data_IF_889546306538
#
_entry.id   IF_889546306538
#
_cell.length_a   1.000
_cell.length_b   1.000
_cell.length_c   1.000
_cell.angle_alpha   90.00
_cell.angle_beta   90.00
_cell.angle_gamma   90.00
#
_symmetry.space_group_name_H-M   'P 1'
#
loop_
_entity.id
_entity.type
_entity.pdbx_description
1 polymer ?
#
# COMPACT_ATOMS: atom_id res chain seq x y z
N UNK A 1 -14.65 19.95 86.28
CA UNK A 1 -14.54 21.91 85.70
C UNK A 1 -13.33 21.73 84.78
N UNK A 2 -13.72 22.23 83.28
CA UNK A 2 -12.61 23.02 82.34
C UNK A 2 -11.70 21.69 82.17
N UNK A 3 -11.77 21.35 80.51
CA UNK A 3 -11.57 21.38 79.56
C UNK A 3 -9.86 21.25 78.93
N UNK A 4 -9.87 20.27 77.66
CA UNK A 4 -9.23 20.78 76.60
C UNK A 4 -9.22 20.19 75.67
N UNK A 5 -9.59 20.39 74.27
CA UNK A 5 -9.66 20.05 72.97
C UNK A 5 -8.36 19.81 72.61
N UNK A 6 -7.77 18.71 71.75
CA UNK A 6 -6.97 18.44 70.73
C UNK A 6 -7.63 17.38 69.37
N UNK A 7 -7.98 18.37 69.44
CA UNK A 7 -8.64 17.69 67.24
C UNK A 7 -6.87 17.79 66.81
N UNK A 8 -7.26 16.11 66.80
CA UNK A 8 -6.29 15.47 65.56
C UNK A 8 -7.15 15.11 64.40
N UNK A 9 -6.44 15.94 63.23
CA UNK A 9 -7.08 16.05 61.94
C UNK A 9 -6.74 14.38 61.02
N UNK A 10 -7.71 13.90 60.91
CA UNK A 10 -7.40 12.44 60.33
C UNK A 10 -7.59 13.22 58.62
N UNK A 11 -6.38 12.96 58.20
CA UNK A 11 -6.21 13.16 56.72
C UNK A 11 -6.08 11.91 56.21
N UNK A 12 -7.78 11.61 54.87
CA UNK A 12 -7.62 10.56 54.59
C UNK A 12 -6.44 11.18 52.95
N UNK A 13 -5.75 10.18 52.75
CA UNK A 13 -4.79 9.82 51.74
C UNK A 13 -5.66 9.45 50.87
N UNK A 14 -6.10 9.97 49.85
CA UNK A 14 -6.13 9.95 48.10
C UNK A 14 -5.53 9.13 47.63
N UNK A 15 -5.02 8.27 47.53
CA UNK A 15 -4.54 7.28 46.14
C UNK A 15 -5.47 7.23 45.17
N UNK A 16 -5.45 8.81 44.29
CA UNK A 16 -5.62 8.96 43.15
C UNK A 16 -4.54 7.92 42.37
N UNK A 17 -5.11 6.29 42.43
CA UNK A 17 -5.22 5.68 41.36
C UNK A 17 -5.56 5.81 39.46
N UNK A 18 -4.45 6.69 38.78
CA UNK A 18 -4.53 7.05 37.75
C UNK A 18 -4.02 5.67 36.71
N UNK A 19 -5.20 4.93 37.00
CA UNK A 19 -4.64 3.79 35.98
C UNK A 19 -5.10 4.75 34.75
N UNK A 20 -4.16 5.47 33.85
CA UNK A 20 -3.74 5.01 32.54
C UNK A 20 -4.34 4.04 31.74
N UNK A 21 -5.56 3.72 31.91
CA UNK A 21 -5.58 2.54 30.55
C UNK A 21 -5.63 3.35 29.36
N UNK A 22 -4.12 2.60 28.83
CA UNK A 22 -4.12 3.37 27.19
C UNK A 22 -4.73 1.91 26.60
N UNK A 23 -6.55 2.38 26.94
CA UNK A 23 -6.78 1.39 25.98
C UNK A 23 -6.35 1.25 24.48
N UNK A 24 -6.31 0.47 23.87
CA UNK A 24 -5.88 0.48 22.08
C UNK A 24 -7.07 1.26 21.81
N UNK A 25 -7.39 2.41 21.14
CA UNK A 25 -8.41 2.52 20.88
C UNK A 25 -8.75 1.54 19.44
N UNK A 26 -10.30 0.38 19.52
CA UNK A 26 -10.02 -0.09 18.20
C UNK A 26 -10.32 0.90 17.36
N UNK A 27 -10.48 1.01 16.09
CA UNK A 27 -11.01 2.10 15.02
C UNK A 27 -11.67 0.94 14.82
N UNK A 28 -13.02 1.89 15.17
CA UNK A 28 -14.38 1.35 14.76
C UNK A 28 -15.14 1.96 13.46
N UNK A 29 -15.65 1.31 13.01
CA UNK A 29 -16.90 1.85 11.64
C UNK A 29 -16.22 1.26 10.61
N UNK A 30 -15.19 0.50 9.63
CA UNK A 30 -15.08 0.59 8.20
C UNK A 30 -15.35 -1.23 8.05
N UNK A 31 -16.79 -1.42 7.79
CA UNK A 31 -17.46 -2.57 7.77
C UNK A 31 -16.31 -3.35 6.57
N UNK A 32 -16.05 -4.72 6.70
CA UNK A 32 -15.43 -5.26 5.13
C UNK A 32 -15.48 -6.56 5.29
N UNK A 33 -16.37 -6.93 4.79
CA UNK A 33 -17.20 -8.18 4.49
C UNK A 33 -15.79 -9.05 3.39
N UNK A 34 -15.11 -8.26 2.68
CA UNK A 34 -13.99 -9.06 1.90
C UNK A 34 -13.14 -7.78 0.98
N UNK A 35 -12.04 -7.96 1.64
CA UNK A 35 -11.17 -7.00 0.91
C UNK A 35 -10.65 -7.97 -0.38
N UNK A 36 -10.28 -7.41 -1.42
CA UNK A 36 -9.86 -7.88 -2.48
C UNK A 36 -8.86 -6.70 -3.14
N UNK A 37 -7.63 -7.58 -3.32
CA UNK A 37 -6.35 -6.25 -4.11
C UNK A 37 -5.79 -6.98 -5.19
N UNK A 38 -5.45 -5.72 -5.48
CA UNK A 38 -4.54 -5.60 -7.10
C UNK A 38 -3.54 -5.18 -7.15
N UNK A 39 -2.39 -5.41 -7.76
CA UNK A 39 -1.10 -4.42 -7.87
C UNK A 39 0.06 -5.45 -8.37
N UNK A 40 1.04 -5.07 -7.59
CA UNK A 40 2.30 -5.05 -8.44
C UNK A 40 3.68 -5.58 -6.83
N UNK A 41 4.94 -5.33 -7.06
CA UNK A 41 5.88 -5.58 -6.12
C UNK A 41 5.38 -4.75 -4.62
N UNK A 42 5.04 -3.91 -4.60
CA UNK A 42 4.27 -3.26 -3.36
C UNK A 42 3.22 -3.94 -2.99
N UNK A 43 2.35 -5.04 -3.38
CA UNK A 43 1.26 -5.75 -2.74
C UNK A 43 0.99 -7.26 -2.79
N UNK A 44 2.06 -7.77 -3.44
CA UNK A 44 2.02 -8.82 -3.26
C UNK A 44 2.69 -9.59 -1.87
N UNK A 45 1.46 -10.46 -1.45
CA UNK A 45 1.59 -11.14 -0.44
C UNK A 45 2.99 -12.44 -0.16
N UNK A 46 3.27 -12.98 -1.28
CA UNK A 46 4.34 -13.75 -1.28
C UNK A 46 3.93 -15.42 -0.99
N UNK A 47 2.32 -15.63 -1.42
CA UNK A 47 1.58 -16.67 -1.41
C UNK A 47 1.42 -17.54 -3.09
N UNK A 48 2.49 -18.30 -2.95
CA UNK A 48 2.06 -18.55 -4.50
C UNK A 48 0.63 -19.06 -5.10
N UNK A 49 -0.15 -20.00 -4.50
CA UNK A 49 -0.86 -20.05 -4.73
C UNK A 49 -2.29 -20.99 -3.68
N UNK A 50 -3.10 -20.09 -2.85
CA UNK A 50 -4.12 -20.65 -2.17
C UNK A 50 -5.21 -19.90 -2.97
N UNK A 51 -6.40 -20.95 -2.68
CA UNK A 51 -8.02 -20.14 -2.91
C UNK A 51 -7.58 -18.39 -2.33
N UNK A 52 -6.94 -17.88 -1.64
CA UNK A 52 -6.97 -16.87 -1.06
C UNK A 52 -6.04 -15.60 -1.37
N UNK A 53 -4.79 -16.02 -2.26
CA UNK A 53 -4.04 -15.04 -2.63
C UNK A 53 -2.92 -16.00 -3.78
N UNK A 54 -2.86 -14.98 -4.50
CA UNK A 54 -1.44 -15.45 -5.59
C UNK A 54 -0.69 -14.43 -5.71
N UNK A 55 0.70 -14.73 -5.64
CA UNK A 55 1.89 -14.14 -5.19
C UNK A 55 2.98 -15.02 -5.78
N UNK A 56 4.81 -14.24 -5.57
CA UNK A 56 5.43 -15.34 -5.60
C UNK A 56 6.06 -14.68 -4.48
N UNK A 57 6.64 -13.70 -4.08
CA UNK A 57 7.68 -13.03 -3.06
C UNK A 57 7.13 -11.45 -2.66
N UNK A 58 7.15 -11.60 -0.93
CA UNK A 58 7.00 -10.80 -0.42
C UNK A 58 8.24 -9.95 -0.49
N UNK A 59 8.24 -8.50 -1.44
CA UNK A 59 9.24 -7.66 -1.35
C UNK A 59 9.19 -6.81 0.06
N UNK A 60 9.45 -7.31 0.97
CA UNK A 60 9.39 -6.86 2.47
C UNK A 60 10.20 -7.96 3.25
N UNK A 61 10.95 -7.14 4.54
CA UNK A 61 11.31 -7.81 5.82
C UNK A 61 10.25 -8.51 6.97
N UNK A 62 8.80 -8.37 6.43
CA UNK A 62 7.86 -9.00 6.99
C UNK A 62 6.21 -8.65 5.85
N UNK A 63 5.34 -8.33 6.60
CA UNK A 63 3.85 -8.46 6.02
C UNK A 63 3.72 -7.14 4.79
N UNK A 64 3.39 -7.22 4.14
CA UNK A 64 2.75 -5.51 3.07
C UNK A 64 1.93 -5.56 4.08
N UNK A 65 1.51 -3.90 2.93
CA UNK A 65 0.50 -3.36 3.53
C UNK A 65 -1.47 -3.70 3.34
N UNK A 66 -1.64 -4.67 2.67
CA UNK A 66 -2.53 -5.55 2.40
C UNK A 66 -2.84 -6.42 3.74
N UNK A 67 -2.03 -6.97 3.95
CA UNK A 67 -1.72 -7.74 4.99
C UNK A 67 -2.05 -7.24 6.57
N UNK A 68 -1.55 -5.77 6.49
CA UNK A 68 -1.88 -4.98 7.61
C UNK A 68 -3.43 -4.46 7.89
N UNK A 69 -3.82 -4.19 6.41
CA UNK A 69 -5.18 -3.55 6.56
C UNK A 69 -6.05 -4.60 6.94
N UNK A 70 -6.15 -5.62 6.57
CA UNK A 70 -6.81 -6.67 6.77
C UNK A 70 -7.01 -7.30 8.20
N UNK A 71 -5.64 -6.78 8.64
CA UNK A 71 -5.59 -7.27 10.01
C UNK A 71 -6.15 -6.43 10.79
N UNK A 72 -6.13 -4.90 10.47
CA UNK A 72 -6.44 -3.47 11.19
C UNK A 72 -8.03 -3.40 10.85
N UNK A 73 -9.15 -4.13 9.61
CA UNK A 73 -9.89 -3.87 9.05
C UNK A 73 -10.83 -5.10 9.70
N UNK A 74 -10.24 -6.06 10.24
CA UNK A 74 -10.59 -7.95 10.68
C UNK A 74 -11.87 -8.12 9.51
N UNK A 75 -11.23 -7.73 8.24
CA UNK A 75 -12.36 -8.54 7.09
C UNK A 75 -12.49 -9.95 6.96
N UNK A 76 -13.69 -10.22 6.57
CA UNK A 76 -14.14 -11.78 6.71
C UNK A 76 -13.59 -12.55 5.47
N UNK A 77 -12.89 -12.26 4.85
CA UNK A 77 -12.23 -12.92 3.59
C UNK A 77 -11.33 -11.75 2.95
N UNK A 78 -9.94 -12.59 2.64
CA UNK A 78 -8.74 -11.80 2.08
C UNK A 78 -8.57 -12.38 0.75
N UNK A 79 -8.95 -11.36 0.04
CA UNK A 79 -8.08 -12.05 -1.46
C UNK A 79 -6.76 -11.35 -1.86
N UNK A 80 -5.83 -11.48 -2.73
CA UNK A 80 -4.87 -10.91 -2.75
C UNK A 80 -4.25 -11.28 -4.45
N UNK A 81 -4.42 -10.94 -5.40
CA UNK A 81 -3.92 -10.74 -7.06
C UNK A 81 -2.96 -10.36 -7.69
N UNK A 82 -2.37 -9.45 -6.77
CA UNK A 82 -1.14 -9.26 -6.98
C UNK A 82 0.25 -10.10 -7.02
N UNK A 83 0.59 -9.86 -8.18
CA UNK A 83 2.31 -10.58 -8.31
C UNK A 83 3.55 -10.00 -8.60
N UNK A 84 4.75 -9.99 -7.53
CA UNK A 84 5.56 -9.16 -8.26
C UNK A 84 6.04 -9.27 -9.31
N UNK A 85 6.65 -8.35 -9.73
CA UNK A 85 6.93 -7.62 -11.56
C UNK A 85 5.87 -7.80 -12.38
N UNK A 86 4.50 -8.13 -12.00
CA UNK A 86 3.41 -7.37 -12.83
C UNK A 86 3.57 -6.31 -12.90
N UNK A 87 3.38 -6.38 -14.93
CA UNK A 87 3.25 -4.82 -15.50
C UNK A 87 1.74 -4.45 -15.44
N UNK A 88 1.83 -3.19 -16.21
CA UNK A 88 0.05 -2.69 -16.54
C UNK A 88 -0.59 -3.53 -17.12
N UNK A 89 -0.01 -4.89 -18.34
CA UNK A 89 -0.82 -5.17 -19.29
C UNK A 89 -1.33 -6.71 -18.25
N UNK A 90 -1.33 -7.53 -19.77
CA UNK A 90 -1.37 -9.19 -19.15
C UNK A 90 -0.17 -10.08 -18.29
N UNK A 91 1.15 -9.05 -18.54
CA UNK A 91 2.45 -9.64 -18.38
C UNK A 91 3.25 -9.70 -17.00
N UNK A 92 4.18 -10.66 -16.69
CA UNK A 92 5.20 -10.33 -16.20
C UNK A 92 6.43 -9.29 -16.78
N UNK A 93 7.12 -8.99 -16.15
CA UNK A 93 7.99 -8.70 -16.47
C UNK A 93 9.57 -9.32 -16.72
N UNK A 94 8.94 -10.80 -16.84
CA UNK A 94 9.58 -12.06 -16.49
C UNK A 94 9.16 -13.02 -17.63
N UNK A 95 8.32 -13.10 -17.99
CA UNK A 95 7.42 -14.13 -19.14
C UNK A 95 6.00 -13.28 -19.08
N UNK A 96 5.51 -13.97 -20.00
CA UNK A 96 4.04 -13.40 -20.96
C UNK A 96 2.81 -13.58 -20.14
N UNK A 97 1.70 -12.93 -20.83
CA UNK A 97 0.42 -13.40 -20.87
C UNK A 97 -0.14 -14.33 -19.33
N UNK A 98 0.56 -13.81 -18.67
CA UNK A 98 -0.12 -13.90 -17.10
C UNK A 98 0.42 -12.97 -15.92
N UNK A 99 -0.65 -12.85 -14.85
CA UNK A 99 0.16 -12.34 -13.33
C UNK A 99 0.40 -10.81 -13.65
N UNK A 100 -0.20 -9.77 -15.02
CA UNK A 100 0.08 -8.37 -14.69
C UNK A 100 -1.48 -7.79 -14.40
N UNK A 101 -1.42 -7.03 -14.28
CA UNK A 101 -3.02 -6.31 -14.08
C UNK A 101 -4.17 -6.23 -14.55
N UNK A 102 -3.85 -6.51 -15.90
CA UNK A 102 -4.89 -6.55 -16.29
C UNK A 102 -5.46 -7.72 -16.32
N UNK A 103 -4.48 -9.01 -16.62
CA UNK A 103 -4.44 -10.50 -16.01
C UNK A 103 -5.71 -10.68 -14.68
N UNK A 104 -5.11 -10.21 -14.03
CA UNK A 104 -5.76 -9.88 -12.69
C UNK A 104 -7.06 -9.89 -12.60
N UNK A 105 -7.35 -8.73 -12.94
CA UNK A 105 -8.71 -7.71 -12.86
C UNK A 105 -9.52 -9.04 -13.53
N UNK A 106 -9.28 -9.62 -14.50
CA UNK A 106 -10.10 -10.52 -16.01
C UNK A 106 -10.38 -11.72 -15.24
N UNK A 107 -8.92 -12.16 -14.39
CA UNK A 107 -9.35 -13.41 -13.77
C UNK A 107 -10.22 -13.60 -12.87
N UNK A 108 -10.23 -12.40 -11.98
CA UNK A 108 -10.94 -12.23 -10.69
C UNK A 108 -12.52 -12.21 -11.39
N UNK A 109 -12.97 -11.73 -11.99
CA UNK A 109 -14.16 -11.83 -13.19
C UNK A 109 -14.31 -12.95 -13.95
N UNK A 110 -13.47 -13.27 -14.03
CA UNK A 110 -13.67 -15.34 -14.28
C UNK A 110 -14.08 -15.99 -13.20
N UNK A 111 -13.05 -15.50 -12.12
CA UNK A 111 -13.76 -16.40 -10.76
C UNK A 111 -15.23 -16.60 -10.66
N UNK A 112 -16.30 -15.74 -11.12
CA UNK A 112 -17.71 -15.24 -10.75
C UNK A 112 -17.65 -15.35 -9.18
N UNK A 113 -16.65 -14.94 -8.26
CA UNK A 113 -17.15 -14.93 -6.70
C UNK A 113 -17.85 -13.52 -6.67
N UNK A 114 -18.74 -13.80 -5.91
CA UNK A 114 -20.05 -12.85 -5.40
C UNK A 114 -19.23 -11.42 -5.04
N UNK A 115 -19.30 -10.64 -5.35
CA UNK A 115 -18.63 -9.00 -4.26
C UNK A 115 -20.37 -9.16 -3.27
N UNK A 116 -19.37 -9.39 -1.56
CA UNK A 116 -20.55 -9.15 -0.89
C UNK A 116 -20.53 -7.70 -0.97
N UNK A 117 -21.62 -7.23 -0.01
CA UNK A 117 -22.24 -5.81 0.42
C UNK A 117 -20.97 -5.58 1.57
N UNK A 118 -20.14 -4.60 1.21
CA UNK A 118 -19.57 -3.87 1.85
C UNK A 118 -17.67 -4.09 1.97
N UNK A 119 -17.60 -4.90 0.55
CA UNK A 119 -16.58 -5.49 0.10
C UNK A 119 -15.64 -4.14 -0.30
N UNK A 120 -14.19 -4.50 0.17
CA UNK A 120 -12.98 -3.49 -0.26
C UNK A 120 -12.27 -3.85 -1.14
N UNK A 121 -12.45 -3.48 -2.73
CA UNK A 121 -11.49 -3.32 -3.39
C UNK A 121 -10.84 -2.36 -3.67
N UNK A 122 -9.35 -2.78 -3.75
CA UNK A 122 -7.99 -1.56 -3.76
C UNK A 122 -7.23 -2.19 -5.33
N UNK A 123 -7.09 -1.16 -6.23
CA UNK A 123 -6.58 -1.55 -6.86
C UNK A 123 -4.91 -0.55 -6.80
N UNK A 124 -3.90 -1.37 -6.65
CA UNK A 124 -2.61 -0.04 -6.87
C UNK A 124 -1.87 -0.23 -8.09
N UNK A 125 -1.59 0.96 -8.77
CA UNK A 125 -1.95 1.39 -10.18
C UNK A 125 -0.35 0.41 -10.17
N UNK A 126 0.20 -0.79 -10.95
CA UNK A 126 1.01 -1.26 -11.54
C UNK A 126 1.72 -0.54 -12.92
N UNK A 127 3.22 -1.21 -13.28
CA UNK A 127 3.79 -0.87 -14.21
C UNK A 127 4.98 0.20 -13.86
N UNK A 128 5.72 -0.09 -12.48
CA UNK A 128 6.58 0.74 -12.11
C UNK A 128 8.22 0.01 -12.88
N UNK A 129 8.00 -1.60 -12.62
CA UNK A 129 9.06 -1.46 -12.89
C UNK A 129 9.22 -2.46 -14.74
N UNK A 130 7.60 -2.10 -15.16
CA UNK A 130 7.88 -2.10 -16.94
C UNK A 130 8.70 -0.63 -17.05
N UNK A 131 8.75 0.36 -16.87
CA UNK A 131 8.74 1.66 -16.63
C UNK A 131 10.51 1.87 -16.57
N UNK A 132 10.78 1.00 -15.79
CA UNK A 132 12.42 1.03 -15.15
C UNK A 132 12.73 0.33 -16.19
N UNK A 133 12.46 -1.10 -16.11
CA UNK A 133 13.43 -1.81 -17.74
C UNK A 133 13.16 -1.13 -18.56
N UNK A 134 12.21 -0.56 -19.19
CA UNK A 134 12.26 -0.02 -20.64
C UNK A 134 13.66 0.90 -20.50
N UNK A 135 13.62 1.57 -19.93
CA UNK A 135 14.83 3.05 -19.73
C UNK A 135 15.71 2.36 -19.82
N UNK A 136 16.21 1.07 -19.00
CA UNK A 136 17.46 0.08 -18.95
C UNK A 136 17.96 -0.28 -20.41
N UNK A 137 16.66 -0.91 -21.31
CA UNK A 137 16.82 -1.44 -22.15
C UNK A 137 16.86 -0.46 -23.41
N UNK A 138 16.82 0.76 -23.45
CA UNK A 138 16.51 1.77 -24.29
C UNK A 138 15.23 1.39 -25.80
N UNK A 139 14.79 -0.20 -25.35
CA UNK A 139 13.74 -0.68 -26.25
C UNK A 139 12.44 0.33 -26.00
N UNK A 140 12.46 0.92 -27.07
CA UNK A 140 10.89 1.70 -27.05
C UNK A 140 9.79 1.18 -27.38
N UNK A 141 9.71 -0.48 -27.36
CA UNK A 141 8.73 -1.59 -27.81
C UNK A 141 7.41 -0.70 -26.74
N UNK A 142 7.32 -0.40 -25.82
CA UNK A 142 6.02 0.15 -24.90
C UNK A 142 6.24 1.69 -24.62
N UNK A 143 5.23 1.99 -25.11
CA UNK A 143 4.97 3.66 -24.78
C UNK A 143 4.62 3.69 -23.56
N UNK A 144 4.76 4.92 -22.86
CA UNK A 144 4.53 5.37 -21.73
C UNK A 144 2.93 5.52 -21.82
N UNK A 145 2.44 5.75 -23.17
CA UNK A 145 1.22 5.96 -23.74
C UNK A 145 0.09 4.40 -23.51
N UNK A 146 1.00 3.48 -23.59
CA UNK A 146 0.40 2.39 -23.53
C UNK A 146 0.01 1.73 -21.92
N UNK A 147 1.27 1.72 -21.16
CA UNK A 147 0.88 2.20 -19.72
C UNK A 147 -0.31 2.74 -19.34
N UNK A 148 -0.50 3.98 -19.67
CA UNK A 148 -1.66 4.62 -19.47
C UNK A 148 -2.69 4.17 -19.96
N UNK A 149 -3.42 3.79 -21.24
CA UNK A 149 -3.88 3.02 -22.23
C UNK A 149 -4.12 1.70 -20.88
N UNK A 150 -3.81 0.61 -20.48
CA UNK A 150 -4.09 -0.24 -20.03
C UNK A 150 -4.35 0.37 -18.56
N UNK A 151 -3.98 0.84 -17.56
CA UNK A 151 -3.89 1.73 -16.09
C UNK A 151 -5.34 2.15 -16.33
N UNK A 152 -6.35 2.75 -17.74
CA UNK A 152 -7.15 3.21 -17.83
C UNK A 152 -8.02 2.02 -17.97
N UNK A 153 -8.03 1.13 -18.64
CA UNK A 153 -8.70 -0.44 -19.20
C UNK A 153 -8.41 -1.18 -17.64
N UNK A 154 -7.90 -0.98 -17.00
CA UNK A 154 -7.91 -1.57 -15.70
C UNK A 154 -8.81 -1.04 -14.56
N UNK A 155 -8.82 0.01 -14.71
CA UNK A 155 -9.55 1.57 -13.65
C UNK A 155 -11.02 0.66 -14.23
N UNK A 156 -11.17 1.29 -15.39
CA UNK A 156 -12.85 1.63 -16.00
C UNK A 156 -13.16 -0.11 -16.01
N UNK A 157 -12.17 -1.14 -15.95
CA UNK A 157 -12.76 -2.45 -15.75
C UNK A 157 -13.73 -3.23 -14.96
N UNK A 158 -12.84 -2.21 -13.83
CA UNK A 158 -13.25 -2.43 -12.28
C UNK A 158 -14.30 -1.20 -12.22
N UNK A 159 -14.56 -0.17 -12.61
CA UNK A 159 -15.84 1.18 -12.07
C UNK A 159 -17.23 0.00 -13.22
N UNK A 160 -16.89 -0.58 -13.86
CA UNK A 160 -18.18 -0.53 -14.72
C UNK A 160 -18.38 -2.28 -14.76
N UNK A 161 -17.84 -3.14 -14.04
CA UNK A 161 -18.47 -4.60 -13.58
C UNK A 161 -18.45 -4.44 -12.27
N UNK A 162 -18.01 -3.60 -11.72
CA UNK A 162 -18.38 -3.72 -10.07
C UNK A 162 -19.95 -2.92 -9.62
N UNK A 163 -20.84 -3.69 -9.49
CA UNK A 163 -22.08 -3.28 -8.63
C UNK A 163 -22.40 -3.02 -7.38
N UNK A 164 -21.59 -3.73 -6.54
CA UNK A 164 -21.26 -3.63 -4.90
C UNK A 164 -19.88 -3.42 -4.65
N UNK A 165 -19.89 -2.98 -3.61
CA UNK A 165 -18.25 -2.50 -2.47
C UNK A 165 -17.66 -1.69 -2.76
N UNK A 166 -16.82 -0.57 -1.93
CA UNK A 166 -16.18 0.54 -2.30
C UNK A 166 -14.83 0.25 -3.20
N UNK A 167 -14.23 0.50 -3.74
CA UNK A 167 -13.41 0.88 -5.18
C UNK A 167 -12.47 1.86 -5.05
N UNK A 168 -11.09 1.41 -3.97
CA UNK A 168 -10.07 2.20 -3.91
C UNK A 168 -8.57 2.42 -5.16
N UNK A 169 -8.21 3.01 -5.44
CA UNK A 169 -7.18 2.98 -6.60
C UNK A 169 -5.85 4.15 -6.16
N UNK A 170 -5.12 3.22 -5.69
CA UNK A 170 -3.60 3.93 -5.35
C UNK A 170 -2.81 4.41 -6.74
N UNK A 171 -2.14 5.45 -6.64
CA UNK A 171 -1.47 6.06 -7.79
C UNK A 171 -0.38 5.05 -7.84
N UNK A 172 0.52 5.28 -9.28
CA UNK A 172 1.71 4.62 -9.33
C UNK A 172 2.51 5.28 -8.58
N UNK A 173 3.80 4.37 -7.70
CA UNK A 173 4.58 4.52 -7.05
C UNK A 173 5.62 5.35 -7.35
N UNK A 174 6.34 6.70 -6.82
CA UNK A 174 7.38 7.14 -7.08
C UNK A 174 8.35 6.89 -6.17
N UNK A 175 9.50 5.99 -7.20
CA UNK A 175 10.52 5.38 -6.16
C UNK A 175 12.00 6.21 -6.21
N UNK A 176 11.33 7.88 -6.42
CA UNK A 176 12.48 9.32 -5.89
C UNK A 176 13.30 8.86 -4.52
N UNK A 177 12.60 8.49 -3.35
CA UNK A 177 12.86 8.13 -2.05
C UNK A 177 13.51 6.84 -1.78
N UNK A 178 14.05 6.06 -2.73
CA UNK A 178 14.56 4.62 -2.96
C UNK A 178 15.99 4.38 -3.00
N UNK A 179 16.80 4.11 -2.19
CA UNK A 179 17.86 4.20 -2.48
C UNK A 179 18.88 3.86 -3.76
N UNK A 180 17.99 2.89 -4.57
CA UNK A 180 18.21 2.13 -5.59
C UNK A 180 17.95 2.64 -6.97
N UNK A 181 17.14 3.82 -6.75
CA UNK A 181 16.25 4.90 -7.55
C UNK A 181 17.63 5.88 -7.44
N UNK A 182 17.89 6.51 -6.40
CA UNK A 182 19.30 7.62 -6.57
C UNK A 182 20.38 6.88 -7.10
N UNK A 183 20.66 5.90 -6.72
CA UNK A 183 21.60 5.24 -7.29
C UNK A 183 21.75 4.87 -9.25
N UNK A 184 20.71 4.68 -9.15
CA UNK A 184 20.26 4.55 -10.79
C UNK A 184 20.08 5.85 -11.48
N UNK A 185 19.68 6.40 -10.95
CA UNK A 185 19.83 8.85 -11.59
C UNK A 185 21.06 8.88 -11.89
N UNK A 186 21.93 8.60 -10.89
CA UNK A 186 23.02 8.92 -10.32
C UNK A 186 23.96 8.37 -11.46
N UNK A 187 23.83 7.05 -11.97
CA UNK A 187 24.86 6.27 -12.48
C UNK A 187 24.88 6.63 -14.34
N UNK A 188 24.65 8.05 -14.77
CA UNK A 188 23.95 8.49 -16.06
C UNK A 188 23.22 8.93 -16.78
N UNK A 189 23.15 9.99 -17.28
CA UNK A 189 22.22 10.88 -18.15
C UNK A 189 20.93 11.24 -16.99
N UNK A 190 20.42 12.55 -17.28
CA UNK A 190 18.95 12.46 -16.83
C UNK A 190 18.20 12.00 -17.34
N UNK A 191 18.28 11.55 -18.51
CA UNK A 191 17.28 10.56 -19.49
C UNK A 191 16.73 9.40 -18.25
N UNK A 192 17.52 9.07 -17.36
CA UNK A 192 16.73 8.29 -16.57
C UNK A 192 15.66 8.37 -15.58
N UNK A 193 15.59 9.36 -15.31
CA UNK A 193 14.93 10.39 -14.43
C UNK A 193 13.36 9.70 -14.64
N UNK A 194 12.91 8.98 -14.35
CA UNK A 194 10.93 8.46 -14.57
C UNK A 194 10.05 9.29 -13.58
N UNK A 195 10.76 9.94 -12.69
CA UNK A 195 9.58 10.83 -11.98
C UNK A 195 8.58 11.84 -12.67
N UNK A 196 9.17 12.57 -13.35
CA UNK A 196 8.46 13.15 -14.42
C UNK A 196 7.14 12.60 -15.36
N UNK A 197 7.38 11.09 -15.92
CA UNK A 197 6.73 10.42 -16.47
C UNK A 197 5.79 9.71 -15.23
N UNK A 198 6.09 9.48 -13.86
CA UNK A 198 5.22 8.94 -13.26
C UNK A 198 4.36 9.47 -12.87
N UNK A 199 5.01 11.17 -12.76
CA UNK A 199 3.66 12.20 -12.61
C UNK A 199 2.57 12.67 -13.29
N UNK A 200 2.95 12.31 -14.86
CA UNK A 200 2.36 12.21 -15.94
C UNK A 200 1.28 11.81 -15.39
N UNK A 201 1.75 10.17 -15.32
CA UNK A 201 0.52 8.81 -15.63
C UNK A 201 -0.09 9.30 -14.20
N UNK A 202 0.41 9.50 -13.10
CA UNK A 202 -0.80 10.10 -11.95
C UNK A 202 -1.94 11.12 -11.84
N UNK A 203 -1.45 12.21 -12.91
CA UNK A 203 -2.01 13.50 -13.10
C UNK A 203 -3.62 12.55 -13.94
N UNK A 204 -2.97 11.77 -14.85
CA UNK A 204 -4.07 11.17 -16.34
C UNK A 204 -4.83 10.44 -15.00
N UNK A 205 -4.73 9.51 -14.60
CA UNK A 205 -5.00 8.72 -13.33
C UNK A 205 -6.16 8.96 -12.53
N UNK A 206 -5.79 10.58 -12.25
CA UNK A 206 -6.68 11.02 -10.90
C UNK A 206 -7.57 12.34 -12.32
N UNK A 207 -7.00 12.28 -13.55
CA UNK A 207 -8.20 13.01 -14.42
C UNK A 207 -9.11 11.85 -14.48
N UNK A 208 -8.58 10.74 -14.63
CA UNK A 208 -9.73 9.47 -15.13
C UNK A 208 -10.61 8.97 -13.43
N UNK A 209 -10.30 9.12 -12.46
CA UNK A 209 -11.09 9.02 -11.70
C UNK A 209 -12.17 10.05 -11.09
N UNK A 210 -11.03 11.40 -11.27
CA UNK A 210 -12.33 12.31 -11.47
C UNK A 210 -14.00 11.92 -12.05
N UNK A 211 -13.38 11.95 -13.34
CA UNK A 211 -14.31 11.78 -14.97
C UNK A 211 -15.07 10.85 -14.33
N UNK A 212 -14.74 9.43 -14.36
CA UNK A 212 -15.51 8.00 -13.98
C UNK A 212 -16.01 8.14 -12.69
N UNK A 213 -15.31 8.51 -11.60
CA UNK A 213 -16.16 8.39 -9.99
C UNK A 213 -16.87 9.75 -10.01
N UNK A 214 -16.99 10.74 -10.57
CA UNK A 214 -17.73 11.65 -10.28
C UNK A 214 -19.29 11.19 -10.43
N UNK A 215 -19.63 10.10 -11.21
CA UNK A 215 -21.36 9.70 -11.25
C UNK A 215 -20.97 8.45 -10.36
N UNK A 216 -19.60 7.97 -9.79
CA UNK A 216 -20.00 6.44 -8.83
C UNK A 216 -19.36 6.68 -7.89
N UNK A 217 -20.11 7.23 -6.44
CA UNK A 217 -19.49 7.40 -5.26
C UNK A 217 -18.84 6.54 -4.83
N UNK A 218 -18.73 4.76 -5.12
CA UNK A 218 -17.91 4.16 -4.58
C UNK A 218 -16.56 4.11 -5.04
N UNK A 219 -16.26 4.88 -5.56
CA UNK A 219 -14.62 5.39 -6.59
C UNK A 219 -13.92 6.28 -5.51
N UNK A 220 -12.64 5.67 -4.96
CA UNK A 220 -11.86 6.87 -4.26
C UNK A 220 -10.72 6.90 -4.75
N UNK A 221 -9.75 7.93 -4.98
CA UNK A 221 -8.08 7.58 -5.06
C UNK A 221 -7.54 7.64 -3.89
N UNK A 222 -7.03 7.25 -3.57
CA UNK A 222 -5.59 6.88 -2.41
C UNK A 222 -4.62 7.55 -2.81
N UNK A 223 -4.01 8.53 -2.45
CA UNK A 223 -2.55 9.10 -2.36
C UNK A 223 -1.77 7.97 -2.01
N UNK A 224 -0.85 7.28 -2.56
CA UNK A 224 0.19 6.04 -1.69
C UNK A 224 1.32 6.89 -1.92
N UNK A 225 1.59 7.92 -2.69
CA UNK A 225 2.67 8.51 -2.95
C UNK A 225 2.85 9.80 -1.81
N UNK A 226 2.10 10.61 -1.60
CA UNK A 226 1.85 10.93 -0.10
C UNK A 226 2.11 9.68 1.41
N UNK A 227 0.93 8.77 1.24
CA UNK A 227 0.98 8.38 2.08
C UNK A 227 2.84 7.12 2.48
N UNK A 228 3.51 6.94 1.43
CA UNK A 228 4.27 6.51 1.71
C UNK A 228 5.68 7.50 1.95
N UNK A 229 5.52 9.22 1.34
CA UNK A 229 6.56 10.14 1.74
C UNK A 229 6.18 10.54 3.79
N UNK A 230 5.28 10.08 4.69
CA UNK A 230 5.30 10.25 5.43
C UNK A 230 5.26 9.17 6.51
N UNK A 231 4.79 7.85 6.13
CA UNK A 231 5.68 6.46 6.30
C UNK A 231 6.87 6.64 6.56
N UNK A 232 7.75 7.18 5.28
CA UNK A 232 9.13 7.26 5.44
C UNK A 232 9.77 8.43 6.46
N UNK A 233 9.00 9.38 7.27
CA UNK A 233 9.06 10.71 7.94
C UNK A 233 10.29 9.44 9.13
N UNK A 234 11.08 10.46 8.90
CA UNK A 234 11.76 10.51 10.32
C UNK A 234 13.13 8.54 10.24
N UNK A 235 12.70 8.03 9.27
CA UNK A 235 13.52 7.09 8.65
C UNK A 235 14.92 7.19 7.98
N UNK A 236 15.56 6.48 7.82
CA UNK A 236 16.60 6.55 6.93
C UNK A 236 16.42 5.61 5.49
N UNK A 237 16.46 7.17 4.56
CA UNK A 237 16.00 6.57 2.89
C UNK A 237 17.40 6.70 2.13
N UNK A 238 18.12 6.93 2.68
CA UNK A 238 19.68 6.83 1.74
C UNK A 238 20.58 5.39 1.52
N UNK A 239 20.05 4.40 2.77
CA UNK A 239 20.42 3.07 2.23
C UNK A 239 19.45 2.20 2.74
N UNK A 240 19.29 0.92 1.91
CA UNK A 240 18.58 -0.05 3.42
C UNK A 240 19.40 -0.51 4.04
N UNK A 241 18.85 -1.17 4.99
CA UNK A 241 19.55 -2.03 6.14
C UNK A 241 19.60 -3.24 5.75
N UNK A 242 20.66 -3.76 6.03
CA UNK A 242 21.31 -5.10 5.31
C UNK A 242 21.84 -5.94 7.21
N UNK A 243 21.52 -7.46 6.62
CA UNK A 243 22.23 -8.09 8.23
C UNK A 243 23.60 -8.26 8.36
N UNK A 244 24.12 -8.19 7.88
CA UNK A 244 25.62 -7.73 7.26
C UNK A 244 26.57 -7.25 7.61
N UNK A 245 25.52 -5.64 8.24
CA UNK A 245 26.73 -4.70 9.01
C UNK A 245 26.78 -5.12 10.46
N UNK A 246 28.00 -5.07 10.47
CA UNK A 246 28.33 -5.67 12.05
C UNK A 246 28.04 -5.01 13.05
N UNK A 247 26.93 -4.05 13.37
CA UNK A 247 26.39 -3.50 14.39
C UNK A 247 25.10 -3.06 14.06
N UNK A 248 24.11 -4.11 13.68
CA UNK A 248 22.59 -4.26 12.95
C UNK A 248 22.27 -5.50 13.93
N UNK A 249 21.38 -4.83 15.03
CA UNK A 249 20.11 -5.13 16.25
C UNK A 249 18.71 -5.29 15.19
N UNK A 250 17.97 -6.06 15.71
CA UNK A 250 16.69 -6.63 15.69
C UNK A 250 16.12 -5.09 15.87
N UNK A 251 16.27 -4.28 16.87
CA UNK A 251 15.67 -2.71 16.97
C UNK A 251 16.34 -1.95 15.99
N UNK A 252 17.26 -2.13 15.24
CA UNK A 252 17.58 -0.88 14.44
C UNK A 252 17.28 -1.29 13.44
N UNK A 253 16.74 -2.10 12.95
CA UNK A 253 15.43 -2.29 11.82
C UNK A 253 14.76 -1.19 11.41
N UNK A 254 14.08 -0.76 12.49
CA UNK A 254 12.99 0.41 12.65
C UNK A 254 13.24 1.40 11.96
N UNK A 255 14.35 1.70 12.55
CA UNK A 255 15.40 3.22 11.58
C UNK A 255 15.27 3.32 10.39
N UNK A 256 14.52 2.16 9.36
CA UNK A 256 14.91 2.09 8.25
C UNK A 256 13.72 2.54 7.34
N UNK A 257 13.78 2.89 6.26
CA UNK A 257 12.52 2.75 5.62
C UNK A 257 12.44 2.22 4.39
N UNK A 258 13.69 1.36 4.02
CA UNK A 258 13.71 0.12 2.61
C UNK A 258 14.64 -1.27 3.58
N UNK A 259 13.76 -1.96 3.31
CA UNK A 259 14.50 -3.50 3.10
C UNK A 259 15.55 -3.74 2.26
N UNK A 260 15.50 -3.40 0.81
CA UNK A 260 16.53 -3.16 -0.05
C UNK A 260 16.67 -2.52 -0.81
N UNK A 261 17.47 -2.23 -1.85
CA UNK A 261 17.18 -0.75 -2.74
C UNK A 261 16.40 -0.15 -3.06
N UNK A 262 15.53 -0.91 -3.69
CA UNK A 262 13.84 -0.32 -4.24
C UNK A 262 12.73 -0.78 -3.04
N UNK A 263 12.18 -1.80 -2.34
CA UNK A 263 11.31 -2.05 -1.99
C UNK A 263 11.48 -1.64 0.14
N UNK A 264 10.16 -1.05 0.65
CA UNK A 264 9.97 -0.55 1.63
C UNK A 264 10.51 -1.80 2.89
N UNK A 265 10.39 -1.41 3.73
CA UNK A 265 10.38 -2.17 5.30
C UNK A 265 9.10 -2.29 5.43
N UNK A 266 8.68 -3.57 6.14
CA UNK A 266 7.52 -3.91 6.76
C UNK A 266 6.97 -2.46 7.64
N UNK A 267 7.63 -1.76 8.42
CA UNK A 267 7.41 -0.57 9.03
C UNK A 267 6.37 0.25 8.20
N UNK A 268 7.39 0.23 6.87
CA UNK A 268 6.67 1.92 6.12
C UNK A 268 4.92 0.98 5.81
N UNK A 269 5.02 -0.23 4.99
CA UNK A 269 3.53 -1.03 5.03
C UNK A 269 2.39 -1.10 5.91
N UNK A 270 3.48 -1.00 7.03
CA UNK A 270 2.54 -0.76 8.16
C UNK A 270 1.31 0.56 8.76
N UNK A 271 2.56 2.31 8.74
CA UNK A 271 2.32 2.97 8.35
C UNK A 271 1.56 3.20 6.97
N UNK A 272 1.63 2.34 6.10
CA UNK A 272 1.19 3.05 4.76
C UNK A 272 -0.66 2.51 4.82
N UNK A 273 -0.64 1.00 5.84
CA UNK A 273 -2.30 0.47 6.38
C UNK A 273 -2.51 1.20 7.18
N UNK A 274 -2.12 1.73 8.51
CA UNK A 274 -2.78 2.68 8.95
C UNK A 274 -3.27 4.42 8.78
N UNK A 275 -2.85 4.38 7.64
CA UNK A 275 -3.47 5.87 6.88
C UNK A 275 -4.23 5.60 5.84
N UNK A 276 -4.39 4.44 5.21
CA UNK A 276 -5.43 3.86 4.20
C UNK A 276 -7.03 3.64 5.96
N UNK A 277 -6.31 3.26 6.67
CA UNK A 277 -7.81 3.06 7.65
C UNK A 277 -8.52 4.07 8.02
N UNK A 278 -7.46 5.31 7.61
CA UNK A 278 -7.85 6.22 8.44
C UNK A 278 -8.89 7.11 7.20
N UNK A 279 -8.17 6.58 5.72
CA UNK A 279 -8.64 7.43 4.35
C UNK A 279 -9.85 6.71 4.53
N UNK A 280 -10.34 5.52 4.85
CA UNK A 280 -11.57 4.63 4.73
C UNK A 280 -12.42 4.97 5.71
N UNK A 281 -11.96 5.63 6.83
CA UNK A 281 -12.95 6.50 7.90
C UNK A 281 -13.30 7.07 7.17
N UNK A 282 -13.39 8.16 6.55
CA UNK A 282 -13.51 9.03 5.57
C UNK A 282 -14.06 9.27 4.71
N UNK A 283 -14.64 7.98 4.25
CA UNK A 283 -15.85 7.77 2.92
C UNK A 283 -16.86 7.84 3.70
#
# INVERSE_FOLDING_TARGET
>A
MIRLLVSLLLLPFIISNFASSNLPHKPHNVPCSQLIVFGDDLTDDGVEFSVHSHGFVRNSNGPVWPEYLNKMLECDEYTNYAYSGARSDYSNVFFSDWSGILWQIEHHFMSRRIILKDSLIILQAGGLSELILQQKNNNGSTSVDKINENIAHAVSGLINTMDNGNIVIMNLVDPYKAPGYTMFISSGNNDLDISPVISRINLELWRLIRTEGYENRQVSLFDLNAAIIDATRGLNTNEPFTYQQSNMTSLKIFDYAYHNQWYPSTFVHHKIAQKLVKFLEDL
#
